data_IF_910363350938
#
_entry.id   IF_910363350938
#
_cell.length_a   1.000
_cell.length_b   1.000
_cell.length_c   1.000
_cell.angle_alpha   90.00
_cell.angle_beta   90.00
_cell.angle_gamma   90.00
#
_symmetry.space_group_name_H-M   'P 1'
#
loop_
_entity.id
_entity.type
_entity.pdbx_description
1 polymer ?
#
# COMPACT_ATOMS: atom_id res chain seq x y z
N UNK A 1 6.15 -25.66 -8.83
CA UNK A 1 6.29 -24.34 -7.75
C UNK A 1 6.93 -24.57 -6.74
N UNK A 2 7.65 -25.31 -5.87
CA UNK A 2 8.83 -25.06 -5.21
C UNK A 2 9.67 -24.94 -5.59
N UNK A 3 10.18 -25.10 -6.22
CA UNK A 3 11.86 -24.87 -7.32
C UNK A 3 11.44 -22.78 -7.57
N UNK A 4 10.71 -22.48 -7.09
CA UNK A 4 10.49 -21.33 -7.32
C UNK A 4 10.83 -20.10 -6.05
N UNK A 5 10.67 -21.04 -5.28
CA UNK A 5 10.30 -20.35 -3.53
C UNK A 5 12.06 -19.94 -3.33
N UNK A 6 11.96 -18.84 -2.79
CA UNK A 6 13.07 -18.08 -2.09
C UNK A 6 13.32 -18.78 -0.81
N UNK A 7 13.77 -19.64 -0.36
CA UNK A 7 14.04 -20.26 0.92
C UNK A 7 14.78 -19.16 2.07
N UNK A 8 15.54 -18.36 2.01
CA UNK A 8 15.86 -17.84 3.11
C UNK A 8 14.76 -16.69 3.55
N UNK A 9 14.16 -16.40 2.27
CA UNK A 9 12.85 -15.51 2.65
C UNK A 9 11.80 -16.13 3.24
N UNK A 10 11.44 -17.04 3.37
CA UNK A 10 10.20 -18.43 3.85
C UNK A 10 11.00 -18.08 5.10
N UNK A 11 11.74 -18.57 5.27
CA UNK A 11 12.74 -18.74 6.74
C UNK A 11 12.37 -17.13 7.33
N UNK A 12 12.93 -16.49 6.87
CA UNK A 12 12.64 -14.85 7.49
C UNK A 12 11.26 -14.15 7.89
N UNK A 13 10.66 -14.87 6.91
CA UNK A 13 9.24 -14.06 6.84
C UNK A 13 8.05 -14.87 7.33
N UNK A 14 8.33 -16.07 7.45
CA UNK A 14 7.59 -17.54 7.97
C UNK A 14 7.56 -18.19 9.29
N UNK A 15 9.04 -18.60 8.99
CA UNK A 15 9.12 -19.89 10.03
C UNK A 15 10.05 -18.96 11.06
N UNK A 16 10.50 -17.69 11.11
CA UNK A 16 11.13 -18.18 12.35
C UNK A 16 10.05 -16.44 13.05
N UNK A 17 9.19 -15.64 12.54
CA UNK A 17 8.09 -15.42 13.52
C UNK A 17 7.17 -16.40 14.18
N UNK A 18 6.78 -17.46 13.48
CA UNK A 18 5.77 -18.72 13.77
C UNK A 18 6.85 -19.28 15.10
N UNK A 19 7.91 -18.84 15.12
CA UNK A 19 9.16 -19.50 16.20
C UNK A 19 9.16 -18.79 17.21
N UNK A 20 9.02 -17.59 16.96
CA UNK A 20 9.36 -16.55 17.70
C UNK A 20 7.64 -16.30 18.38
N UNK A 21 6.94 -16.03 17.82
CA UNK A 21 5.35 -16.18 18.89
C UNK A 21 4.86 -17.36 19.19
N UNK A 22 5.32 -18.80 18.84
CA UNK A 22 5.37 -19.98 20.10
C UNK A 22 6.26 -20.14 21.30
N UNK A 23 7.72 -18.95 20.92
CA UNK A 23 8.19 -18.94 22.45
C UNK A 23 7.90 -18.23 23.39
N UNK A 24 7.02 -16.77 22.55
CA UNK A 24 6.50 -16.05 23.71
C UNK A 24 4.82 -16.14 24.13
N UNK A 25 4.87 -17.21 23.51
CA UNK A 25 3.73 -17.51 24.19
C UNK A 25 4.17 -18.15 25.20
N UNK A 26 4.97 -19.43 25.28
CA UNK A 26 5.27 -20.20 26.04
C UNK A 26 6.07 -19.58 27.37
N UNK A 27 6.95 -18.45 27.18
CA UNK A 27 7.24 -17.70 28.11
C UNK A 27 6.07 -16.79 28.96
N UNK A 28 5.04 -16.69 28.52
CA UNK A 28 4.28 -15.65 28.80
C UNK A 28 3.94 -16.25 29.84
N UNK A 29 3.40 -17.77 29.40
CA UNK A 29 2.82 -18.44 30.51
C UNK A 29 3.30 -19.27 31.60
N UNK A 30 4.90 -19.42 31.25
CA UNK A 30 5.61 -19.52 32.32
C UNK A 30 6.27 -18.65 33.38
N UNK A 31 6.33 -17.72 32.95
CA UNK A 31 6.68 -15.99 33.97
C UNK A 31 5.73 -14.60 33.65
N UNK A 32 5.32 -14.68 32.75
CA UNK A 32 3.65 -13.59 32.77
C UNK A 32 4.90 -12.64 32.06
N UNK A 33 3.94 -11.65 31.90
CA UNK A 33 4.19 -10.15 30.92
C UNK A 33 4.31 -9.12 31.73
N UNK A 34 5.27 -8.88 31.87
CA UNK A 34 5.70 -7.29 32.59
C UNK A 34 6.25 -5.89 31.52
N UNK A 35 6.09 -5.01 32.44
CA UNK A 35 6.64 -4.00 31.68
C UNK A 35 7.60 -4.02 31.15
N UNK A 36 8.40 -4.50 30.99
CA UNK A 36 9.89 -4.95 30.52
C UNK A 36 9.48 -5.75 29.04
N UNK A 37 8.70 -6.19 28.74
CA UNK A 37 8.76 -7.07 27.87
C UNK A 37 7.62 -6.34 26.82
N UNK A 38 7.09 -5.16 27.21
CA UNK A 38 6.08 -4.54 26.31
C UNK A 38 7.01 -3.27 25.96
N UNK A 39 7.94 -3.25 26.69
CA UNK A 39 8.91 -1.52 26.34
C UNK A 39 9.82 -2.66 25.35
N UNK A 40 10.60 -3.38 25.58
CA UNK A 40 11.23 -4.63 24.10
C UNK A 40 10.23 -4.44 22.84
N UNK A 41 9.11 -4.83 22.98
CA UNK A 41 8.11 -5.25 21.73
C UNK A 41 8.09 -3.19 21.13
N UNK A 42 7.95 -2.27 22.09
CA UNK A 42 7.39 -1.12 21.16
C UNK A 42 9.27 -0.40 21.02
N UNK A 43 9.76 -0.65 21.69
CA UNK A 43 11.65 -0.04 21.49
C UNK A 43 12.18 -0.90 20.43
N UNK A 44 11.84 -2.09 20.26
CA UNK A 44 12.21 -2.28 18.72
C UNK A 44 11.40 -2.39 17.52
N UNK A 45 10.18 -2.36 17.70
CA UNK A 45 9.49 -1.90 16.70
C UNK A 45 9.59 -0.30 15.98
N UNK A 46 9.33 0.60 16.96
CA UNK A 46 10.16 1.75 16.44
C UNK A 46 11.69 1.97 16.44
N UNK A 47 12.68 1.02 16.55
CA UNK A 47 13.71 1.35 16.10
C UNK A 47 14.39 0.92 14.66
N UNK A 48 13.45 -0.39 14.60
CA UNK A 48 13.55 -1.09 13.28
C UNK A 48 12.57 -0.13 12.50
N UNK A 49 11.34 0.40 12.78
CA UNK A 49 10.70 1.30 12.25
C UNK A 49 11.39 2.49 11.76
N UNK A 50 11.85 3.37 12.60
CA UNK A 50 13.16 4.60 11.75
C UNK A 50 13.99 3.99 10.97
N UNK A 51 14.65 3.01 11.24
CA UNK A 51 16.22 2.51 10.39
C UNK A 51 15.50 2.15 8.81
N UNK A 52 14.29 1.52 8.73
CA UNK A 52 13.57 2.16 7.32
C UNK A 52 13.54 3.00 6.83
N UNK A 53 12.74 3.60 7.39
CA UNK A 53 12.52 5.07 7.14
C UNK A 53 13.42 6.19 6.84
N UNK A 54 14.67 6.45 7.83
CA UNK A 54 15.38 7.01 7.16
C UNK A 54 16.89 6.07 6.89
N UNK A 55 17.23 5.16 6.64
CA UNK A 55 17.91 4.24 6.03
C UNK A 55 17.21 3.68 4.95
N UNK A 56 16.71 2.44 5.00
CA UNK A 56 16.55 1.54 3.62
C UNK A 56 15.98 2.72 2.73
N UNK A 57 14.71 3.20 3.29
CA UNK A 57 14.15 4.25 2.26
C UNK A 57 14.72 5.49 2.01
N UNK A 58 14.70 6.74 3.23
CA UNK A 58 15.06 7.72 2.12
C UNK A 58 16.54 8.07 1.62
N UNK A 59 17.41 6.87 2.51
CA UNK A 59 18.88 7.43 2.39
C UNK A 59 19.26 6.51 0.90
N UNK A 60 19.12 5.43 1.33
CA UNK A 60 19.79 4.25 0.01
C UNK A 60 18.55 4.25 -1.20
N UNK A 61 17.56 4.22 -1.12
CA UNK A 61 16.59 4.38 -2.42
C UNK A 61 16.30 6.02 -2.72
N UNK A 62 16.10 6.42 -2.30
CA UNK A 62 15.61 8.08 -2.89
C UNK A 62 16.94 9.08 -2.99
N UNK A 63 18.55 8.63 -2.27
CA UNK A 63 19.28 9.88 -1.91
C UNK A 63 19.09 11.31 -1.72
N UNK A 64 17.68 10.94 -0.71
CA UNK A 64 17.14 12.45 -0.04
C UNK A 64 17.69 13.19 0.73
N UNK A 65 18.55 12.57 0.92
CA UNK A 65 19.93 13.40 2.26
C UNK A 65 21.56 12.56 2.35
N UNK A 66 22.41 13.33 2.36
CA UNK A 66 24.17 12.57 2.60
C UNK A 66 23.98 11.94 4.02
N UNK A 67 24.43 11.49 4.55
CA UNK A 67 24.92 10.86 6.25
C UNK A 67 26.64 11.07 6.11
N UNK A 68 26.69 11.16 7.13
CA UNK A 68 28.10 10.83 7.61
C UNK A 68 28.44 9.60 7.98
N UNK A 69 30.08 8.72 7.63
CA UNK A 69 30.29 7.42 8.21
C UNK A 69 30.09 6.56 9.23
N UNK A 70 29.91 7.36 10.20
CA UNK A 70 29.83 6.52 11.17
C UNK A 70 28.01 6.47 11.62
N UNK A 71 27.41 7.60 11.41
CA UNK A 71 26.29 7.23 11.45
C UNK A 71 25.57 6.73 10.04
N UNK A 72 26.51 6.28 8.92
CA UNK A 72 25.45 5.40 8.01
C UNK A 72 26.13 3.95 8.76
N UNK A 73 27.29 3.79 9.00
CA UNK A 73 27.74 2.33 10.00
C UNK A 73 26.25 2.12 11.07
N UNK A 74 26.03 3.08 12.09
CA UNK A 74 24.71 2.49 12.69
C UNK A 74 24.09 2.26 12.00
N UNK A 75 23.26 2.82 10.83
CA UNK A 75 22.34 2.61 10.16
C UNK A 75 22.24 1.22 9.16
N UNK A 76 23.39 0.59 8.72
CA UNK A 76 24.20 -0.18 7.85
C UNK A 76 23.67 -2.00 9.40
N UNK A 77 23.85 -1.37 10.25
CA UNK A 77 23.53 -2.62 11.69
C UNK A 77 22.39 -2.74 11.39
N UNK A 78 21.60 -1.51 12.16
CA UNK A 78 20.32 -1.36 12.49
C UNK A 78 19.24 -1.99 10.83
N UNK A 79 19.94 -1.57 9.68
CA UNK A 79 19.00 -2.20 8.25
C UNK A 79 19.21 -4.11 9.04
N UNK A 80 20.35 -4.07 8.80
CA UNK A 80 20.08 -5.90 9.10
C UNK A 80 19.74 -6.45 10.06
N UNK A 81 19.15 -5.50 11.38
CA UNK A 81 18.56 -5.57 12.32
C UNK A 81 16.66 -6.01 11.70
N UNK A 82 16.91 -5.16 10.82
CA UNK A 82 14.82 -5.26 10.35
C UNK A 82 14.45 -7.04 9.92
N UNK A 83 15.59 -7.50 9.53
CA UNK A 83 15.62 -8.91 8.49
C UNK A 83 14.76 -8.55 6.95
N UNK A 84 14.75 -7.14 6.78
CA UNK A 84 13.87 -7.13 5.21
C UNK A 84 14.93 -6.86 4.24
N UNK A 85 16.52 -7.64 4.46
CA UNK A 85 16.98 -7.89 3.21
C UNK A 85 18.22 -6.90 3.10
N UNK A 86 19.27 -6.94 2.32
CA UNK A 86 20.57 -6.11 2.59
C UNK A 86 20.24 -4.56 1.99
N UNK A 87 20.78 -3.83 2.24
CA UNK A 87 20.70 -2.05 2.36
C UNK A 87 20.72 -2.25 0.50
N UNK A 88 21.42 -2.52 -0.46
CA UNK A 88 21.59 -2.23 -2.05
C UNK A 88 20.49 -3.40 -2.60
N UNK A 89 19.77 -4.22 -2.03
CA UNK A 89 19.37 -5.48 -2.26
C UNK A 89 17.40 -4.44 -2.03
N UNK A 90 17.48 -4.10 -0.94
CA UNK A 90 16.30 -2.91 -0.87
C UNK A 90 16.09 -2.22 -1.60
N UNK A 91 17.11 -0.71 -1.98
CA UNK A 91 17.09 -0.12 -2.60
C UNK A 91 17.13 -0.34 -4.04
N UNK A 92 17.96 -1.60 -4.57
CA UNK A 92 16.98 -1.40 -5.66
C UNK A 92 15.75 -2.68 -6.04
N UNK A 93 15.01 -3.50 -5.29
CA UNK A 93 13.99 -3.24 -5.20
C UNK A 93 12.57 -2.25 -5.35
N UNK A 94 12.94 -1.73 -4.53
CA UNK A 94 12.61 -0.08 -4.13
C UNK A 94 12.66 0.94 -5.45
N UNK A 95 13.92 1.23 -6.05
CA UNK A 95 14.29 1.73 -6.90
C UNK A 95 12.89 0.98 -8.51
N UNK A 96 13.09 0.03 -8.70
CA UNK A 96 12.19 -1.02 -9.59
C UNK A 96 10.73 -0.13 -9.11
N UNK A 97 9.77 -0.71 -8.14
CA UNK A 97 9.14 -0.10 -7.45
C UNK A 97 8.78 1.11 -7.61
N UNK A 98 9.32 2.01 -8.11
CA UNK A 98 9.12 3.81 -8.17
C UNK A 98 9.08 3.79 -9.68
N UNK A 99 9.88 2.97 -10.41
CA UNK A 99 10.16 2.91 -11.76
C UNK A 99 9.18 2.33 -12.86
N UNK A 100 8.19 1.21 -12.24
CA UNK A 100 7.23 0.92 -12.71
C UNK A 100 6.29 0.51 -11.90
N UNK A 101 6.03 1.24 -11.20
CA UNK A 101 4.84 1.60 -10.20
C UNK A 101 3.19 1.35 -11.03
N UNK A 102 2.06 -0.06 -10.46
CA UNK A 102 1.48 -0.38 -11.58
C UNK A 102 1.89 -1.19 -12.26
N UNK A 103 3.25 -1.62 -12.83
CA UNK A 103 3.19 -2.36 -13.94
C UNK A 103 3.91 -3.74 -13.98
N UNK A 104 3.57 -4.64 -14.68
CA UNK A 104 4.12 -5.94 -14.63
C UNK A 104 5.79 -6.04 -13.65
N UNK A 105 6.53 -5.09 -13.66
CA UNK A 105 8.04 -4.92 -13.78
C UNK A 105 8.35 -4.57 -12.29
N UNK A 106 7.17 -3.77 -11.64
CA UNK A 106 7.18 -3.57 -10.37
C UNK A 106 7.13 -4.91 -9.13
N UNK A 107 7.90 -5.05 -8.51
CA UNK A 107 7.97 -6.84 -8.03
C UNK A 107 6.77 -6.86 -6.61
N UNK A 108 6.14 -5.69 -6.63
CA UNK A 108 5.03 -5.89 -5.58
C UNK A 108 3.92 -5.14 -6.10
N UNK A 109 3.74 -5.07 -7.49
CA UNK A 109 2.52 -4.54 -7.82
C UNK A 109 1.26 -4.61 -7.28
N UNK A 110 0.43 -4.12 -6.88
CA UNK A 110 -1.03 -4.60 -6.09
C UNK A 110 -2.00 -5.18 -7.38
N UNK A 111 -1.60 -4.73 -8.58
CA UNK A 111 -2.28 -5.17 -9.46
C UNK A 111 -2.09 -6.79 -10.33
N UNK A 112 -0.69 -7.50 -9.27
CA UNK A 112 -0.50 -8.71 -10.26
C UNK A 112 -2.05 -9.65 -10.73
N UNK A 113 -3.04 -9.47 -10.09
CA UNK A 113 -3.71 -10.21 -10.20
C UNK A 113 -5.16 -9.30 -9.98
N UNK A 114 -5.88 -9.93 -11.44
CA UNK A 114 -7.34 -9.29 -10.79
C UNK A 114 -8.53 -9.53 -9.65
N UNK A 115 -8.17 -10.88 -8.85
CA UNK A 115 -8.40 -10.80 -7.44
C UNK A 115 -7.72 -9.50 -6.69
N UNK A 116 -8.63 -8.58 -5.62
CA UNK A 116 -7.85 -7.65 -5.08
C UNK A 116 -7.38 -8.48 -4.15
N UNK A 117 -7.86 -9.80 -3.44
CA UNK A 117 -7.27 -10.22 -2.04
C UNK A 117 -6.04 -10.58 -2.64
N UNK A 118 -6.23 -11.14 -3.55
CA UNK A 118 -4.64 -11.77 -4.61
C UNK A 118 -3.36 -11.07 -4.50
N UNK A 119 -4.14 -9.79 -5.01
CA UNK A 119 -2.83 -8.53 -5.57
C UNK A 119 -2.77 -8.05 -3.94
N UNK A 120 -3.62 -8.05 -2.76
CA UNK A 120 -3.15 -7.76 -1.82
C UNK A 120 -2.13 -8.68 -1.16
N UNK A 121 -2.40 -9.59 -1.09
CA UNK A 121 -1.38 -10.81 -0.60
C UNK A 121 0.00 -10.71 -1.38
N UNK A 122 -0.17 -10.57 -2.64
CA UNK A 122 0.90 -10.10 -3.47
C UNK A 122 2.15 -9.18 -3.13
N UNK A 123 1.39 -7.93 -3.34
CA UNK A 123 2.14 -6.92 -2.80
C UNK A 123 2.24 -6.97 -1.26
N UNK A 124 1.94 -7.61 -0.42
CA UNK A 124 2.31 -7.74 1.45
C UNK A 124 3.48 -8.40 1.51
N UNK A 125 3.20 -9.52 0.85
CA UNK A 125 4.71 -10.77 1.27
C UNK A 125 4.77 -11.74 0.52
N UNK A 126 3.84 -11.98 -0.67
CA UNK A 126 4.21 -13.35 -1.59
C UNK A 126 5.05 -12.75 -2.50
N UNK A 127 5.13 -11.78 -2.62
CA UNK A 127 6.28 -11.05 -3.72
C UNK A 127 7.75 -11.55 -3.64
N UNK A 128 8.08 -11.39 -1.74
CA UNK A 128 9.40 -11.89 -1.61
C UNK A 128 9.61 -13.20 -1.31
N UNK A 129 8.59 -14.46 -1.35
CA UNK A 129 8.26 -15.60 -1.00
C UNK A 129 9.07 -16.50 -2.79
N UNK A 130 8.02 -15.89 -3.72
CA UNK A 130 8.03 -16.81 -4.94
C UNK A 130 9.02 -15.76 -6.12
N UNK A 131 10.67 -15.42 -6.13
CA UNK A 131 10.88 -14.88 -7.00
C UNK A 131 12.01 -15.75 -7.26
N UNK A 132 12.63 -15.20 -8.64
CA UNK A 132 14.09 -16.27 -9.23
C UNK A 132 14.98 -14.65 -9.02
N UNK A 133 15.32 -13.69 -8.10
CA UNK A 133 16.48 -12.56 -8.25
C UNK A 133 16.97 -13.59 -6.82
N UNK A 134 18.00 -13.71 -6.73
CA UNK A 134 19.13 -13.47 -5.33
C UNK A 134 19.03 -11.97 -4.99
N UNK A 135 18.73 -11.72 -3.39
CA UNK A 135 19.34 -10.58 -3.23
C UNK A 135 20.41 -10.04 -3.43
N UNK A 136 21.60 -10.91 -3.97
CA UNK A 136 22.73 -10.54 -4.81
C UNK A 136 22.68 -9.86 -5.90
N UNK A 137 21.27 -9.56 -6.71
CA UNK A 137 20.94 -9.16 -8.33
C UNK A 137 20.60 -7.73 -7.74
N UNK A 138 21.43 -6.63 -7.76
CA UNK A 138 21.24 -5.55 -7.75
C UNK A 138 21.16 -5.13 -8.90
N UNK A 139 20.34 -4.08 -9.38
CA UNK A 139 19.73 -3.01 -10.23
C UNK A 139 21.22 -2.23 -10.86
N UNK A 140 21.38 -1.92 -12.01
CA UNK A 140 22.56 -1.68 -12.69
C UNK A 140 22.29 0.24 -11.90
N UNK A 141 21.41 0.70 -11.84
CA UNK A 141 20.78 2.10 -11.02
C UNK A 141 21.05 1.88 -9.99
N UNK A 142 21.10 0.99 -9.11
CA UNK A 142 21.15 0.96 -7.56
C UNK A 142 22.65 0.63 -7.53
N UNK A 143 23.39 0.14 -8.16
CA UNK A 143 25.45 0.00 -8.46
C UNK A 143 25.47 1.23 -8.80
N UNK A 144 25.51 1.60 -9.88
CA UNK A 144 26.01 2.81 -10.33
C UNK A 144 25.78 4.25 -9.10
N UNK A 145 24.50 3.93 -8.37
CA UNK A 145 24.63 5.11 -7.22
C UNK A 145 25.54 5.02 -5.97
N UNK A 146 25.20 3.56 -5.67
CA UNK A 146 26.08 3.13 -4.07
C UNK A 146 27.29 2.09 -4.22
N UNK A 147 27.46 1.34 -5.42
CA UNK A 147 28.67 0.48 -5.72
C UNK A 147 29.65 1.01 -5.36
N UNK A 148 29.94 2.36 -5.32
CA UNK A 148 31.23 2.63 -4.36
C UNK A 148 31.22 3.02 -3.01
N UNK A 149 30.32 2.42 -2.40
CA UNK A 149 29.87 2.64 -0.70
C UNK A 149 30.83 1.24 -0.81
N UNK A 150 32.02 1.07 -0.08
CA UNK A 150 32.21 -0.10 1.06
C UNK A 150 31.44 -0.69 2.04
N UNK A 151 31.17 0.36 2.96
CA UNK A 151 30.20 -0.38 4.04
C UNK A 151 29.15 -0.81 3.59
N UNK A 152 28.10 -0.41 2.08
CA UNK A 152 26.92 -1.28 1.98
C UNK A 152 27.14 -2.58 0.81
N UNK A 153 28.90 -2.91 0.71
CA UNK A 153 29.08 -3.61 -0.15
C UNK A 153 29.36 -4.56 1.16
N UNK A 154 30.10 -4.41 2.08
CA UNK A 154 30.40 -5.15 3.15
C UNK A 154 29.02 -5.54 3.86
N UNK A 155 28.29 -4.84 4.00
CA UNK A 155 26.74 -5.27 4.45
C UNK A 155 26.09 -6.38 3.74
N UNK A 156 26.09 -5.98 1.96
CA UNK A 156 25.71 -6.88 1.71
C UNK A 156 26.73 -8.29 1.21
N UNK A 157 27.55 -8.52 1.59
CA UNK A 157 28.90 -9.73 1.69
C UNK A 157 28.47 -10.45 2.81
N UNK A 158 28.27 -9.88 4.07
CA UNK A 158 28.08 -10.17 5.59
C UNK A 158 26.87 -10.27 5.90
N UNK A 159 25.47 -10.11 5.23
CA UNK A 159 24.43 -9.85 5.58
C UNK A 159 23.74 -10.90 6.76
N UNK A 160 23.50 -11.84 6.36
CA UNK A 160 23.11 -13.09 7.03
C UNK A 160 24.11 -13.40 8.79
N UNK A 161 25.47 -12.67 8.91
CA UNK A 161 25.64 -12.55 10.05
C UNK A 161 25.86 -11.48 10.66
N UNK A 162 25.54 -10.29 10.17
CA UNK A 162 25.37 -9.26 10.92
C UNK A 162 23.46 -9.52 11.47
N UNK A 163 23.11 -10.03 10.37
CA UNK A 163 21.30 -10.25 10.65
C UNK A 163 21.10 -11.17 12.13
N UNK A 164 22.21 -12.08 11.89
CA UNK A 164 22.05 -12.88 12.97
C UNK A 164 22.40 -12.31 14.58
N UNK A 165 23.75 -11.41 14.20
CA UNK A 165 24.11 -10.74 15.74
C UNK A 165 22.87 -9.72 15.89
N UNK A 166 22.60 -8.87 15.23
CA UNK A 166 21.61 -7.71 15.22
C UNK A 166 20.23 -8.61 16.10
N UNK A 167 19.98 -9.71 15.77
CA UNK A 167 19.08 -10.68 16.10
C UNK A 167 18.78 -11.47 17.15
N UNK A 168 20.32 -12.12 17.71
CA UNK A 168 20.17 -12.79 18.35
C UNK A 168 21.15 -12.22 19.80
N UNK A 169 22.32 -11.91 19.19
CA UNK A 169 23.48 -11.24 20.14
C UNK A 169 22.95 -10.28 20.91
N UNK A 170 22.38 -9.40 20.24
CA UNK A 170 21.98 -7.68 20.64
C UNK A 170 20.94 -7.80 21.65
N UNK A 171 19.42 -8.50 21.13
CA UNK A 171 18.41 -8.49 21.84
C UNK A 171 18.90 -9.52 23.46
N UNK A 172 19.56 -10.23 23.16
CA UNK A 172 20.35 -11.10 24.08
C UNK A 172 20.86 -10.08 25.45
N UNK A 173 21.78 -9.27 24.66
CA UNK A 173 22.76 -9.03 25.57
C UNK A 173 21.86 -7.29 26.11
N UNK A 174 20.95 -6.86 25.50
CA UNK A 174 20.27 -5.62 25.89
C UNK A 174 19.22 -6.59 27.14
N UNK A 175 18.41 -8.03 26.74
CA UNK A 175 17.63 -8.81 27.83
C UNK A 175 18.53 -8.45 29.41
N UNK A 176 19.75 -9.13 29.34
CA UNK A 176 20.70 -9.38 29.98
C UNK A 176 21.01 -8.03 30.95
N UNK A 177 21.42 -6.80 30.08
CA UNK A 177 21.65 -5.75 30.84
C UNK A 177 20.94 -4.67 31.47
N UNK A 178 19.33 -5.27 31.23
CA UNK A 178 18.36 -4.57 31.85
C UNK A 178 17.80 -5.14 32.98
N UNK A 179 17.59 -6.66 32.88
CA UNK A 179 17.43 -7.37 34.05
C UNK A 179 17.78 -8.46 35.03
N UNK A 180 19.57 -7.85 34.38
CA UNK A 180 20.43 -8.68 35.66
C UNK A 180 20.57 -10.61 35.43
N UNK A 181 19.76 -11.03 34.01
CA UNK A 181 19.41 -12.92 34.61
C UNK A 181 18.95 -13.32 33.17
N UNK A 182 19.52 -14.31 33.01
CA UNK A 182 19.11 -15.39 31.53
C UNK A 182 17.89 -15.43 31.35
N UNK A 183 17.06 -15.12 32.43
CA UNK A 183 15.56 -14.90 31.88
C UNK A 183 15.00 -13.46 31.51
N UNK A 184 15.79 -12.58 31.98
CA UNK A 184 15.79 -11.09 31.19
C UNK A 184 16.22 -11.32 29.67
N UNK A 185 17.76 -11.75 29.54
CA UNK A 185 18.22 -12.11 28.11
C UNK A 185 17.42 -12.92 27.49
N UNK A 186 17.00 -13.66 27.78
CA UNK A 186 15.45 -14.73 26.82
C UNK A 186 14.43 -14.07 26.31
N UNK A 187 13.76 -12.79 27.76
CA UNK A 187 13.14 -12.00 27.36
C UNK A 187 13.53 -10.44 25.94
N UNK A 188 14.72 -10.66 26.20
CA UNK A 188 15.36 -9.35 25.67
C UNK A 188 14.76 -10.22 24.19
N UNK A 189 15.76 -11.25 23.72
CA UNK A 189 15.74 -11.97 22.06
C UNK A 189 13.88 -12.10 21.71
N UNK A 190 13.13 -13.06 22.55
CA UNK A 190 11.71 -13.08 22.40
C UNK A 190 10.81 -11.67 22.26
N UNK A 191 10.98 -10.52 22.80
CA UNK A 191 9.82 -9.81 22.78
C UNK A 191 10.15 -8.96 21.55
N UNK A 192 11.82 -8.57 22.12
CA UNK A 192 12.34 -7.71 20.48
C UNK A 192 12.28 -8.29 19.22
N UNK A 193 12.06 -9.65 19.08
CA UNK A 193 11.91 -10.08 17.87
C UNK A 193 10.67 -10.35 17.53
N UNK A 194 9.53 -10.28 18.57
CA UNK A 194 8.18 -10.04 17.76
C UNK A 194 7.80 -8.68 17.60
N UNK A 195 8.87 -7.39 18.51
CA UNK A 195 8.53 -5.90 18.15
C UNK A 195 8.94 -6.01 16.59
N UNK A 196 10.17 -6.58 16.25
CA UNK A 196 10.60 -6.24 14.95
C UNK A 196 9.54 -6.58 14.01
N UNK A 197 9.07 -8.43 14.25
CA UNK A 197 7.91 -9.18 13.06
C UNK A 197 6.83 -7.87 13.15
N UNK A 198 6.30 -7.49 13.57
CA UNK A 198 5.59 -6.31 13.95
C UNK A 198 5.32 -5.39 13.26
N UNK A 199 6.92 -4.97 13.34
CA UNK A 199 7.38 -3.99 12.69
C UNK A 199 7.42 -3.82 11.27
N UNK A 200 8.02 -5.40 10.75
CA UNK A 200 8.28 -6.02 9.29
C UNK A 200 6.75 -5.81 8.90
N UNK A 201 5.49 -6.49 9.67
CA UNK A 201 4.27 -6.10 8.93
C UNK A 201 3.48 -5.15 8.73
N UNK A 202 3.97 -3.74 9.53
CA UNK A 202 3.57 -2.72 9.56
C UNK A 202 4.63 -2.19 8.33
N UNK A 203 5.77 -2.42 7.83
CA UNK A 203 6.18 -1.99 6.59
C UNK A 203 5.68 -2.52 5.17
N UNK A 204 5.26 -3.79 5.25
CA UNK A 204 4.34 -4.38 4.01
C UNK A 204 3.11 -4.22 4.11
N UNK A 205 2.63 -3.41 4.81
CA UNK A 205 1.29 -2.60 4.83
C UNK A 205 1.54 -1.19 3.84
N UNK A 206 3.22 -0.69 3.53
CA UNK A 206 3.03 0.34 2.71
C UNK A 206 2.65 0.17 1.65
N UNK A 207 3.22 -1.06 1.41
CA UNK A 207 3.15 -1.62 -0.19
C UNK A 207 1.26 -2.29 -0.13
N UNK A 208 1.01 -2.66 0.35
CA UNK A 208 -0.26 -3.47 0.23
C UNK A 208 -1.37 -2.16 0.58
N UNK A 209 -1.60 -2.02 2.13
CA UNK A 209 -2.40 -1.16 2.28
C UNK A 209 -2.70 0.23 1.74
N UNK A 210 -1.55 0.87 1.71
CA UNK A 210 -1.63 2.30 1.09
C UNK A 210 -1.52 2.17 -0.38
N UNK A 211 -1.51 0.93 -1.23
CA UNK A 211 -1.85 0.98 -2.76
C UNK A 211 -3.27 0.15 -2.87
N UNK A 212 -3.94 0.34 -1.83
CA UNK A 212 -5.17 -0.22 -1.63
C UNK A 212 -6.26 0.82 -0.98
N UNK A 213 -6.17 1.92 -0.33
CA UNK A 213 -6.70 2.86 0.46
C UNK A 213 -5.67 4.02 0.28
N UNK A 214 -6.62 4.84 0.74
CA UNK A 214 -6.16 6.49 1.10
C UNK A 214 -6.46 7.59 -0.46
N UNK A 215 -6.23 8.63 0.24
CA UNK A 215 -6.34 9.66 -0.73
C UNK A 215 -4.99 10.53 -1.33
N UNK A 216 -5.74 10.48 -2.94
CA UNK A 216 -4.92 10.78 -4.09
C UNK A 216 -5.18 12.19 -4.25
N UNK A 217 -3.79 12.69 -4.05
CA UNK A 217 -3.45 14.06 -3.92
C UNK A 217 -2.77 14.33 -4.98
N UNK A 218 -1.42 13.83 -5.13
CA UNK A 218 -0.49 13.83 -6.05
C UNK A 218 0.39 13.10 -7.02
N UNK A 219 -0.09 11.90 -6.80
CA UNK A 219 0.16 10.86 -7.34
C UNK A 219 -1.27 10.02 -8.38
N UNK A 220 -0.55 9.50 -9.83
CA UNK A 220 -2.32 8.88 -10.63
C UNK A 220 -2.09 7.66 -11.00
N UNK A 221 -2.01 6.97 -10.02
CA UNK A 221 -1.59 5.39 -9.31
C UNK A 221 -2.40 5.25 -8.28
N UNK A 222 -1.90 3.83 -7.80
CA UNK A 222 -2.56 3.21 -6.88
C UNK A 222 -2.06 3.56 -5.16
N UNK A 223 -1.42 4.10 -5.36
CA UNK A 223 -0.25 4.37 -3.55
C UNK A 223 -1.62 5.65 -3.16
N UNK A 224 -1.81 5.67 -2.34
CA UNK A 224 -2.59 6.44 -0.79
C UNK A 224 -2.10 6.79 -0.07
N UNK A 225 -2.79 8.28 0.30
CA UNK A 225 -2.43 8.98 1.86
C UNK A 225 -3.27 8.19 2.89
N UNK A 226 -2.71 7.68 4.04
CA UNK A 226 -3.51 7.21 4.75
C UNK A 226 -3.28 7.62 6.26
N UNK A 227 -3.91 8.83 6.85
CA UNK A 227 -3.62 9.73 8.02
C UNK A 227 -3.11 9.36 9.34
N UNK A 228 -4.64 8.23 9.69
CA UNK A 228 -4.27 7.39 10.92
C UNK A 228 -3.01 6.34 10.92
N UNK A 229 -2.79 6.16 9.73
CA UNK A 229 -1.35 4.84 9.55
C UNK A 229 -0.60 5.71 10.22
N UNK A 230 -0.22 6.96 10.42
CA UNK A 230 1.40 8.25 11.00
C UNK A 230 1.75 7.69 12.45
N UNK A 231 0.81 6.81 13.31
CA UNK A 231 1.46 6.32 14.67
C UNK A 231 1.86 5.01 14.43
N UNK A 232 2.05 3.86 13.09
CA UNK A 232 2.32 3.21 12.90
C UNK A 232 3.19 3.29 12.42
N UNK A 233 3.50 4.41 11.04
CA UNK A 233 4.21 3.99 10.00
C UNK A 233 5.09 5.42 9.85
N UNK A 234 5.21 5.93 11.22
CA UNK A 234 5.77 6.98 10.97
C UNK A 234 6.24 8.24 10.47
N UNK A 235 5.41 8.11 9.16
CA UNK A 235 5.80 9.09 8.32
C UNK A 235 5.39 8.46 6.75
N UNK A 236 5.67 7.26 6.89
CA UNK A 236 5.50 6.04 5.51
C UNK A 236 4.01 5.62 4.67
N UNK A 237 2.90 6.53 5.76
CA UNK A 237 1.72 6.55 5.24
C UNK A 237 1.25 7.70 4.60
N UNK A 238 2.54 8.67 3.75
CA UNK A 238 2.11 9.47 3.12
C UNK A 238 2.61 9.22 1.95
N UNK A 239 2.21 8.20 1.44
CA UNK A 239 2.71 7.14 -0.03
C UNK A 239 2.06 8.17 -0.97
N UNK A 240 0.87 8.55 -1.36
CA UNK A 240 0.63 9.00 -2.79
C UNK A 240 1.74 10.61 -2.65
N UNK A 241 2.08 11.11 -1.97
CA UNK A 241 2.85 12.21 -1.40
C UNK A 241 4.23 11.69 -2.36
N UNK A 242 4.19 10.49 -1.40
CA UNK A 242 5.79 9.84 -1.65
C UNK A 242 6.14 9.76 -3.01
N UNK A 243 5.08 9.08 -3.81
CA UNK A 243 5.33 8.56 -5.18
C UNK A 243 5.52 9.48 -6.12
N UNK A 244 4.82 10.54 -5.50
CA UNK A 244 4.73 11.85 -6.90
C UNK A 244 6.46 12.46 -6.48
N UNK A 245 6.84 12.51 -5.39
CA UNK A 245 8.15 13.37 -5.20
C UNK A 245 9.56 12.52 -3.73
N UNK A 246 9.60 11.07 -4.67
CA UNK A 246 10.42 10.13 -4.58
C UNK A 246 12.01 10.74 -3.18
N UNK A 247 12.51 11.96 -4.38
CA UNK A 247 13.64 12.68 -3.27
C UNK A 247 13.63 13.54 -2.17
N UNK A 248 12.41 13.88 -2.39
CA UNK A 248 11.85 14.49 -0.98
C UNK A 248 12.26 14.18 0.32
N UNK A 249 13.22 14.97 1.04
CA UNK A 249 13.42 13.55 2.58
C UNK A 249 11.95 13.56 3.02
N UNK A 250 10.94 14.51 3.26
CA UNK A 250 9.81 14.31 3.91
C UNK A 250 8.90 13.54 2.91
N UNK A 251 8.48 13.06 3.66
CA UNK A 251 6.66 12.13 3.08
C UNK A 251 6.01 13.56 3.45
N UNK A 252 5.55 13.84 4.89
CA UNK A 252 4.78 14.41 5.22
C UNK A 252 5.54 15.87 5.09
N UNK A 253 4.95 16.27 4.27
CA UNK A 253 5.29 17.98 3.93
C UNK A 253 4.38 19.12 4.83
N UNK A 254 3.82 18.71 4.96
CA UNK A 254 2.79 20.14 5.69
C UNK A 254 3.29 19.68 7.58
N UNK A 255 2.87 20.54 7.85
CA UNK A 255 3.44 20.78 10.17
C UNK A 255 2.81 19.75 9.87
N UNK A 256 1.79 19.82 10.18
CA UNK A 256 0.87 18.86 11.03
C UNK A 256 0.87 17.10 10.75
N UNK A 257 1.78 16.90 9.09
CA UNK A 257 1.70 15.73 8.73
C UNK A 257 3.03 14.95 10.07
N UNK A 258 2.01 14.33 10.75
CA UNK A 258 3.08 13.32 11.67
C UNK A 258 3.51 12.39 10.63
N UNK A 259 5.34 12.67 10.65
CA UNK A 259 6.32 12.04 10.05
C UNK A 259 7.40 11.94 10.69
N UNK A 260 7.73 11.33 11.43
CA UNK A 260 9.03 11.25 12.45
C UNK A 260 10.39 11.07 11.67
N UNK A 261 10.35 10.49 10.76
CA UNK A 261 11.15 10.36 9.77
C UNK A 261 11.62 11.54 9.28
N UNK A 262 11.05 12.80 8.77
CA UNK A 262 11.71 14.00 8.51
C UNK A 262 12.21 14.79 10.10
N UNK A 263 11.62 14.67 11.54
CA UNK A 263 12.31 15.96 12.23
C UNK A 263 13.40 14.41 12.62
N UNK A 264 13.56 13.37 12.60
CA UNK A 264 14.82 12.89 12.91
C UNK A 264 15.85 13.35 12.14
N UNK A 265 15.42 12.95 10.72
CA UNK A 265 16.29 13.59 9.82
C UNK A 265 17.04 14.91 9.76
N UNK A 266 16.72 15.71 9.90
CA UNK A 266 16.51 17.05 10.47
C UNK A 266 16.48 17.72 11.81
N UNK A 267 17.06 17.12 12.46
CA UNK A 267 17.62 16.83 13.97
C UNK A 267 19.34 16.48 13.22
N UNK A 268 19.19 15.47 13.03
CA UNK A 268 20.58 14.63 12.54
C UNK A 268 21.43 16.21 11.72
N UNK A 269 20.72 16.81 11.05
CA UNK A 269 21.43 17.73 10.38
C UNK A 269 22.17 18.88 11.04
N UNK A 270 20.91 19.04 12.23
CA UNK A 270 21.74 20.02 13.17
C UNK A 270 22.89 19.82 13.70
N UNK A 271 23.08 18.35 14.14
CA UNK A 271 24.16 17.95 14.61
C UNK A 271 25.19 17.67 13.70
N UNK A 272 25.30 17.66 12.35
CA UNK A 272 26.08 17.27 11.61
C UNK A 272 26.51 15.73 11.16
N UNK A 273 24.99 14.69 11.60
CA UNK A 273 25.13 13.38 11.19
C UNK A 273 24.77 13.65 9.58
N UNK A 274 23.86 14.60 9.40
CA UNK A 274 23.06 14.27 7.90
C UNK A 274 23.19 16.20 7.59
N UNK A 275 23.34 16.20 6.17
CA UNK A 275 23.60 17.46 5.22
C UNK A 275 22.77 16.93 3.71
N UNK A 276 22.74 18.49 2.93
CA UNK A 276 21.50 17.73 1.44
C UNK A 276 20.59 17.24 1.42
N UNK A 277 19.58 18.00 2.55
CA UNK A 277 18.25 17.51 2.49
C UNK A 277 17.20 18.06 1.44
N UNK A 278 17.16 17.29 0.90
CA UNK A 278 16.43 17.34 -0.61
C UNK A 278 14.76 17.67 -0.37
N UNK A 279 14.43 18.90 -0.62
CA UNK A 279 12.62 19.35 -1.24
C UNK A 279 12.49 19.86 -2.29
N UNK A 280 10.94 19.63 -2.22
CA UNK A 280 10.57 20.12 -2.75
C UNK A 280 9.88 21.16 -2.80
N UNK A 281 9.80 22.10 -3.75
CA UNK A 281 9.45 23.71 -4.28
C UNK A 281 8.15 23.56 -3.44
N UNK A 282 7.61 24.09 -2.95
CA UNK A 282 5.93 24.07 -3.10
C UNK A 282 5.24 24.88 -4.29
N UNK A 283 6.14 25.54 -5.29
CA UNK A 283 5.33 25.62 -6.81
C UNK A 283 4.82 24.11 -7.41
N UNK A 284 6.50 23.16 -7.22
CA UNK A 284 5.95 21.87 -7.54
C UNK A 284 5.27 20.84 -7.61
N UNK A 285 5.02 21.28 -5.85
CA UNK A 285 3.76 20.46 -5.17
C UNK A 285 2.58 21.03 -5.48
N UNK A 286 2.41 22.38 -5.94
CA UNK A 286 0.65 22.92 -6.44
C UNK A 286 0.72 22.67 -7.46
N UNK A 287 1.85 22.61 -8.56
CA UNK A 287 1.37 22.60 -9.91
C UNK A 287 1.25 21.07 -10.17
N UNK A 288 1.66 20.00 -9.27
CA UNK A 288 1.36 18.53 -9.42
C UNK A 288 0.03 17.98 -8.93
N UNK A 289 -0.20 18.38 -8.17
CA UNK A 289 -1.52 18.71 -7.10
C UNK A 289 -2.42 19.46 -8.59
N UNK A 290 -2.51 20.02 -8.77
CA UNK A 290 -3.46 20.81 -10.07
C UNK A 290 -3.31 19.46 -11.30
N UNK A 291 -2.45 19.50 -11.22
CA UNK A 291 -2.33 18.31 -12.48
C UNK A 291 -3.48 16.87 -12.46
N UNK A 292 -3.18 16.59 -10.87
CA UNK A 292 -3.65 15.17 -10.48
C UNK A 292 -5.19 15.55 -10.14
N UNK A 293 -5.83 16.83 -9.62
CA UNK A 293 -7.58 16.97 -9.71
C UNK A 293 -7.52 17.12 -11.10
N UNK A 294 -7.14 17.73 -11.98
CA UNK A 294 -7.60 17.99 -13.42
C UNK A 294 -7.68 16.76 -13.96
N UNK A 295 -6.81 15.75 -13.91
CA UNK A 295 -6.95 14.04 -14.38
C UNK A 295 -7.67 13.53 -13.80
N UNK A 296 -8.27 13.21 -12.55
CA UNK A 296 -9.22 12.66 -11.44
C UNK A 296 -10.75 13.40 -12.74
N UNK A 297 -10.71 14.47 -12.30
CA UNK A 297 -11.91 15.22 -12.84
C UNK A 297 -12.63 14.69 -14.26
N UNK A 298 -11.56 14.83 -15.09
CA UNK A 298 -11.77 14.62 -16.48
C UNK A 298 -11.99 12.40 -16.13
N UNK A 299 -11.67 11.72 -15.96
CA UNK A 299 -11.77 10.29 -15.64
C UNK A 299 -12.62 10.12 -14.83
N UNK A 300 -13.72 10.94 -13.86
CA UNK A 300 -15.22 11.12 -13.26
C UNK A 300 -16.34 11.69 -14.78
N UNK A 301 -15.70 12.58 -15.71
CA UNK A 301 -16.68 12.95 -16.66
C UNK A 301 -16.68 12.04 -17.60
N UNK A 302 -15.54 11.12 -17.78
CA UNK A 302 -15.63 10.23 -18.84
C UNK A 302 -16.82 8.84 -18.00
N UNK A 303 -16.34 8.47 -17.04
CA UNK A 303 -17.45 7.36 -15.99
C UNK A 303 -18.88 7.95 -16.43
N UNK A 304 -18.82 9.23 -16.19
CA UNK A 304 -20.77 9.84 -16.19
C UNK A 304 -20.97 9.80 -17.72
N UNK A 305 -20.00 10.04 -18.86
CA UNK A 305 -20.44 9.69 -20.19
C UNK A 305 -20.59 8.05 -20.59
N UNK A 306 -19.78 7.31 -20.01
CA UNK A 306 -19.88 5.94 -19.60
C UNK A 306 -21.37 5.42 -19.31
N UNK A 307 -21.71 5.91 -18.25
CA UNK A 307 -22.75 5.84 -17.67
C UNK A 307 -24.37 5.99 -18.20
N UNK A 308 -24.45 7.12 -18.80
CA UNK A 308 -25.37 8.02 -19.68
C UNK A 308 -25.31 6.68 -20.70
N UNK A 309 -24.21 6.60 -21.72
CA UNK A 309 -24.53 6.02 -22.82
C UNK A 309 -24.88 4.39 -21.94
N UNK A 310 -24.65 3.82 -21.06
CA UNK A 310 -25.20 2.81 -20.31
C UNK A 310 -26.97 3.08 -20.02
N UNK A 311 -27.36 4.11 -19.83
CA UNK A 311 -28.77 4.59 -19.51
C UNK A 311 -29.54 4.55 -20.70
N UNK A 312 -28.76 5.25 -21.91
CA UNK A 312 -29.32 5.40 -23.23
C UNK A 312 -29.88 3.75 -23.84
N UNK A 313 -28.75 2.83 -24.01
CA UNK A 313 -29.06 1.70 -24.17
C UNK A 313 -30.26 0.84 -23.87
N UNK A 314 -30.27 0.89 -21.89
CA UNK A 314 -31.05 0.52 -21.45
C UNK A 314 -32.39 1.34 -21.45
N UNK A 315 -33.34 2.23 -21.95
CA UNK A 315 -33.82 3.14 -22.26
C UNK A 315 -34.56 2.54 -23.67
N UNK A 316 -33.25 2.35 -24.96
CA UNK A 316 -33.80 1.75 -26.05
C UNK A 316 -34.20 0.38 -26.20
N UNK A 317 -33.40 -0.65 -25.32
CA UNK A 317 -34.03 -1.31 -25.34
C UNK A 317 -35.37 -1.79 -24.25
N UNK A 318 -35.96 -1.10 -23.24
CA UNK A 318 -36.77 -0.84 -22.69
C UNK A 318 -37.78 -0.23 -24.02
N UNK A 319 -37.91 0.57 -24.67
CA UNK A 319 -39.01 1.40 -25.92
C UNK A 319 -39.19 -0.18 -26.45
N UNK A 320 -38.07 -0.80 -27.34
CA UNK A 320 -38.53 -1.56 -28.17
C UNK A 320 -39.59 -2.93 -27.68
N UNK A 321 -39.03 -3.11 -26.07
CA UNK A 321 -39.87 -4.40 -25.23
C UNK A 321 -41.47 -3.76 -25.10
N UNK A 322 -41.39 -2.63 -25.07
CA UNK A 322 -42.55 -1.80 -24.77
C UNK A 322 -43.39 -2.24 -25.49
N UNK A 323 -42.93 -1.58 -27.05
CA UNK A 323 -43.57 -1.79 -28.23
C UNK A 323 -44.00 -3.02 -28.53
N UNK A 324 -42.78 -4.61 -28.20
CA UNK A 324 -43.43 -6.04 -28.49
C UNK A 324 -44.62 -6.55 -27.73
N UNK A 325 -44.21 -5.54 -26.40
CA UNK A 325 -46.01 -5.86 -25.39
C UNK A 325 -47.08 -5.30 -25.62
N UNK A 326 -46.74 -4.22 -26.64
CA UNK A 326 -48.06 -3.59 -27.03
C UNK A 326 -49.13 -4.48 -28.28
N UNK A 327 -48.52 -5.31 -29.04
CA UNK A 327 -48.42 -6.21 -29.64
C UNK A 327 -49.09 -7.76 -29.31
N UNK A 328 -48.61 -7.38 -27.89
CA UNK A 328 -49.06 -9.02 -26.92
C UNK A 328 -50.49 -8.89 -26.75
N UNK A 329 -50.96 -10.54 -26.04
CA UNK A 329 -52.13 -10.74 -25.41
C UNK A 329 -52.53 -9.38 -24.55
N UNK A 330 -53.30 -9.40 -24.31
CA UNK A 330 -54.20 -8.11 -23.44
C UNK A 330 -54.22 -8.71 -22.38
N UNK A 331 -54.21 -9.82 -21.32
CA UNK A 331 -53.44 -9.74 -19.92
C UNK A 331 -52.42 -9.82 -19.74
N UNK A 332 -51.14 -10.25 -21.33
CA UNK A 332 -49.91 -10.30 -20.32
C UNK A 332 -49.33 -8.28 -20.65
N UNK A 333 -50.05 -7.72 -21.71
CA UNK A 333 -49.84 -6.37 -21.53
C UNK A 333 -50.42 -5.73 -20.62
N UNK A 334 -51.30 -5.84 -19.82
CA UNK A 334 -52.14 -5.45 -18.63
C UNK A 334 -50.91 -5.58 -17.26
N UNK A 335 -50.76 -6.43 -17.54
CA UNK A 335 -49.43 -7.13 -16.46
C UNK A 335 -48.28 -6.78 -16.36
N UNK A 336 -47.59 -6.17 -16.87
CA UNK A 336 -46.36 -5.82 -17.33
C UNK A 336 -45.94 -4.57 -17.81
N UNK A 337 -46.84 -3.69 -18.52
CA UNK A 337 -47.00 -2.90 -19.21
C UNK A 337 -46.18 -1.29 -18.26
N UNK A 338 -47.30 -1.93 -17.21
CA UNK A 338 -46.87 -0.59 -16.18
C UNK A 338 -45.51 -0.40 -15.66
N UNK A 339 -45.16 -1.46 -14.95
CA UNK A 339 -43.72 -1.63 -14.45
C UNK A 339 -42.97 -1.53 -15.63
N UNK A 340 -43.15 -1.81 -16.83
CA UNK A 340 -41.82 -1.69 -17.68
C UNK A 340 -41.80 -0.02 -17.88
N UNK A 341 -43.25 1.04 -18.33
CA UNK A 341 -43.24 2.25 -18.47
C UNK A 341 -42.88 2.60 -16.86
N UNK A 342 -42.97 2.40 -15.47
CA UNK A 342 -42.38 2.93 -14.35
C UNK A 342 -40.73 3.04 -14.31
N UNK A 343 -39.92 2.03 -14.85
CA UNK A 343 -38.61 1.89 -14.68
C UNK A 343 -37.95 3.03 -16.03
N UNK A 344 -38.73 3.01 -17.13
CA UNK A 344 -38.53 3.96 -18.34
C UNK A 344 -38.45 5.08 -17.86
N UNK A 345 -39.78 5.50 -17.42
CA UNK A 345 -39.43 7.08 -16.52
C UNK A 345 -38.50 7.66 -15.56
N UNK A 346 -38.58 6.09 -14.26
CA UNK A 346 -37.11 6.73 -13.63
C UNK A 346 -35.73 6.52 -14.41
N UNK A 347 -35.57 5.88 -15.51
CA UNK A 347 -34.28 5.44 -15.91
C UNK A 347 -34.03 7.18 -16.98
N UNK A 348 -35.17 8.07 -17.26
CA UNK A 348 -35.50 8.76 -18.07
C UNK A 348 -34.47 10.04 -17.15
N UNK A 349 -35.34 10.18 -16.08
CA UNK A 349 -35.28 10.94 -14.53
C UNK A 349 -34.10 11.03 -14.84
N UNK A 350 -33.05 9.66 -14.56
CA UNK A 350 -31.80 9.60 -14.33
C UNK A 350 -30.77 9.91 -15.08
N UNK A 351 -31.06 9.89 -16.74
CA UNK A 351 -30.55 10.22 -17.69
C UNK A 351 -30.24 11.97 -18.42
N UNK A 352 -31.79 12.28 -17.63
CA UNK A 352 -31.12 14.03 -17.49
C UNK A 352 -30.74 14.54 -15.91
N UNK A 353 -30.26 13.81 -14.92
CA UNK A 353 -29.74 14.15 -13.78
C UNK A 353 -27.89 13.88 -13.96
N UNK A 354 -28.15 12.53 -14.92
CA UNK A 354 -26.34 12.63 -15.55
C UNK A 354 -26.03 13.64 -16.44
N UNK A 355 -26.87 13.89 -16.77
CA UNK A 355 -27.01 14.54 -18.31
C UNK A 355 -26.64 16.01 -17.72
N UNK A 356 -27.12 16.91 -17.08
CA UNK A 356 -27.05 18.01 -16.25
C UNK A 356 -25.31 17.91 -15.66
N UNK A 357 -25.64 16.64 -14.68
CA UNK A 357 -24.32 16.72 -13.98
C UNK A 357 -23.02 16.72 -15.00
N UNK A 358 -23.21 15.72 -16.06
CA UNK A 358 -21.70 16.03 -16.51
C UNK A 358 -21.56 17.18 -18.12
N UNK A 359 -22.42 18.28 -18.04
CA UNK A 359 -22.28 19.66 -18.27
C UNK A 359 -21.99 20.56 -17.40
N UNK A 360 -22.49 20.86 -16.44
CA UNK A 360 -22.74 21.84 -15.16
C UNK A 360 -21.26 21.83 -14.40
N UNK A 361 -20.75 20.39 -13.89
CA UNK A 361 -20.04 20.04 -12.91
C UNK A 361 -18.74 19.83 -13.48
N UNK A 362 -18.25 20.72 -12.93
CA UNK A 362 -16.21 20.89 -13.59
C UNK A 362 -15.96 19.74 -13.30
N UNK A 363 -16.11 19.63 -11.89
CA UNK A 363 -16.07 18.12 -10.61
C UNK A 363 -16.97 17.56 -10.61
N UNK A 364 -17.06 16.28 -10.95
CA UNK A 364 -18.11 15.41 -10.85
C UNK A 364 -17.67 14.63 -9.06
N UNK A 365 -18.39 14.62 -8.21
CA UNK A 365 -17.96 13.58 -6.74
C UNK A 365 -18.40 12.47 -6.87
N UNK A 366 -17.35 11.63 -6.37
CA UNK A 366 -17.30 9.98 -6.24
C UNK A 366 -18.45 9.71 -5.65
N UNK A 367 -19.40 10.19 -4.89
CA UNK A 367 -20.43 10.08 -4.00
C UNK A 367 -21.61 10.25 -4.95
N UNK A 368 -21.43 10.98 -6.34
CA UNK A 368 -22.43 11.37 -7.49
C UNK A 368 -21.90 9.87 -8.22
N UNK A 369 -21.35 9.65 -8.46
CA UNK A 369 -20.80 8.16 -9.29
C UNK A 369 -21.14 7.30 -8.57
N UNK A 370 -21.52 6.80 -7.29
CA UNK A 370 -21.59 5.63 -6.42
C UNK A 370 -23.22 5.70 -6.62
N UNK A 371 -24.17 6.70 -6.23
CA UNK A 371 -25.74 7.21 -6.72
C UNK A 371 -25.98 6.56 -7.91
N UNK A 372 -25.11 7.21 -8.92
CA UNK A 372 -25.69 7.05 -10.37
C UNK A 372 -25.48 5.70 -10.88
N UNK A 373 -24.39 4.92 -10.21
CA UNK A 373 -23.93 2.83 -10.42
C UNK A 373 -24.95 2.50 -10.04
N UNK A 374 -25.49 3.01 -8.66
CA UNK A 374 -26.31 2.11 -7.69
C UNK A 374 -27.68 1.78 -8.23
N UNK A 375 -28.40 2.82 -8.67
CA UNK A 375 -29.57 3.12 -9.76
C UNK A 375 -29.11 2.17 -11.09
N UNK A 376 -28.32 2.59 -11.77
CA UNK A 376 -28.03 1.80 -12.83
C UNK A 376 -28.62 0.69 -12.68
N UNK A 377 -27.56 -0.06 -11.55
CA UNK A 377 -27.63 -1.61 -11.87
C UNK A 377 -28.81 -1.68 -10.97
N UNK A 378 -29.41 -1.18 -9.56
CA UNK A 378 -31.13 -1.34 -9.16
C UNK A 378 -32.43 -1.83 -10.69
N UNK A 379 -31.89 -0.51 -11.88
CA UNK A 379 -32.71 -0.76 -12.95
C UNK A 379 -32.69 -2.39 -13.89
N UNK A 380 -30.88 -2.78 -14.15
CA UNK A 380 -30.99 -3.54 -14.47
C UNK A 380 -31.56 -4.60 -14.01
N UNK A 381 -31.25 -5.10 -12.62
CA UNK A 381 -32.23 -6.07 -12.17
C UNK A 381 -33.27 -6.10 -12.14
N UNK A 382 -34.12 -5.00 -11.83
CA UNK A 382 -35.57 -4.72 -12.33
C UNK A 382 -36.00 -5.80 -13.47
N UNK A 383 -35.62 -5.09 -14.53
CA UNK A 383 -35.72 -5.19 -15.90
C UNK A 383 -35.30 -6.71 -16.28
N UNK A 384 -34.19 -7.15 -15.90
CA UNK A 384 -34.11 -8.57 -16.07
C UNK A 384 -34.85 -9.80 -15.44
N UNK A 385 -35.41 -9.29 -14.14
CA UNK A 385 -36.37 -9.96 -13.28
C UNK A 385 -37.56 -10.01 -14.56
N UNK A 386 -38.13 -8.79 -14.65
CA UNK A 386 -39.48 -8.77 -15.53
C UNK A 386 -39.42 -9.71 -17.16
N UNK A 387 -37.77 -9.49 -17.37
CA UNK A 387 -37.83 -10.31 -18.88
C UNK A 387 -38.15 -11.63 -18.67
N UNK A 388 -37.48 -11.97 -17.18
CA UNK A 388 -37.75 -13.68 -16.86
C UNK A 388 -39.19 -14.14 -16.57
N UNK A 389 -39.41 -13.17 -16.22
CA UNK A 389 -41.26 -13.57 -15.72
C UNK A 389 -42.23 -13.50 -17.18
N UNK A 390 -41.69 -12.35 -17.86
CA UNK A 390 -42.21 -12.68 -19.09
C UNK A 390 -42.55 -13.87 -20.37
N UNK A 391 -41.28 -13.88 -19.93
CA UNK A 391 -40.51 -15.21 -20.80
C UNK A 391 -41.02 -16.83 -20.29
N UNK A 392 -41.08 -16.61 -18.53
CA UNK A 392 -41.97 -17.99 -18.28
C UNK A 392 -43.73 -18.37 -18.77
N UNK A 393 -44.25 -16.75 -19.40
CA UNK A 393 -45.61 -17.20 -19.53
C UNK A 393 -45.84 -17.15 -21.43
N UNK A 394 -44.71 -17.03 -21.93
CA UNK A 394 -45.02 -17.23 -23.14
C UNK A 394 -44.56 -18.57 -23.21
N UNK A 395 -43.96 -19.51 -22.62
CA UNK A 395 -43.38 -20.68 -22.96
C UNK A 395 -44.95 -22.16 -22.51
N UNK A 396 -45.66 -20.90 -21.18
CA UNK A 396 -46.87 -21.99 -21.15
C UNK A 396 -48.02 -20.99 -22.10
#
# INVERSE_FOLDING_TARGET
MLSKLNKPALFALIFYPIFIISLVAKYSFDYGIGLTEVIFIIASYYINNITVGIGLHRLWSHNAYKINKYAEFVLIMLSAGTLQGPALSWASNHYKHHRYTDQDQDPHTPLKFDNKFLGFMWSHIVWMLVGSGSYKSIDRITWAKHGKNNLLKWQLKYYWQIAAFMNVVVPLFIGYLVGGTMQSAYAGFLFMGLGRFLQQQATFCVNSLCHFAGSKKYYKGTAGDIWWMALFLLGENWHNYHHAFPSDYRNGTKWYHLDVHKWIIFLMSKIGLASELERTTKVRIQAKMQETLSYLSEKQKQKLTLMQTKIDHLLENLCLKIKELEESSITIKEQFKKSFVEIQESLKNLAEQVSFATQITEKPSEKLLKIVNKKIIDAEQSIYKLYNQLNTLKVS
#
